data_IF_138000138343
#
_entry.id   IF_138000138343
#
_cell.length_a   1.000
_cell.length_b   1.000
_cell.length_c   1.000
_cell.angle_alpha   90.00
_cell.angle_beta   90.00
_cell.angle_gamma   90.00
#
_symmetry.space_group_name_H-M   'P 1'
#
loop_
_entity.id
_entity.type
_entity.pdbx_description
1 polymer ?
#
# COMPACT_ATOMS: atom_id res chain seq x y z
N UNK A 1 8.80 -16.07 -62.99
CA UNK A 1 9.54 -14.90 -63.57
C UNK A 1 8.25 -13.99 -64.55
N UNK A 2 8.24 -13.08 -64.62
CA UNK A 2 8.70 -11.59 -63.78
C UNK A 2 7.57 -10.78 -63.71
N UNK A 3 7.58 -10.10 -62.46
CA UNK A 3 8.17 -8.62 -61.82
C UNK A 3 8.29 -7.51 -63.02
N UNK A 4 7.16 -6.60 -61.95
CA UNK A 4 7.43 -5.09 -61.75
C UNK A 4 6.08 -4.63 -60.49
N UNK A 5 6.31 -3.91 -59.65
CA UNK A 5 7.45 -3.23 -58.77
C UNK A 5 7.39 -2.03 -59.43
N UNK A 6 6.68 -0.82 -58.45
CA UNK A 6 7.28 0.94 -58.27
C UNK A 6 6.35 1.21 -57.35
N UNK A 7 7.00 1.65 -55.93
CA UNK A 7 7.79 2.60 -55.46
C UNK A 7 6.82 3.19 -54.17
N UNK A 8 6.98 3.99 -53.27
CA UNK A 8 8.11 4.50 -52.48
C UNK A 8 7.76 4.53 -51.18
N UNK A 9 7.91 4.64 -49.88
CA UNK A 9 9.58 4.59 -49.26
C UNK A 9 9.93 4.50 -47.97
N UNK A 10 11.10 4.06 -47.47
CA UNK A 10 11.80 3.69 -46.43
C UNK A 10 12.83 5.01 -46.19
N UNK A 11 13.25 5.48 -45.12
CA UNK A 11 14.27 6.29 -44.84
C UNK A 11 15.03 5.68 -43.71
N UNK A 12 16.24 5.09 -43.93
CA UNK A 12 17.12 5.23 -42.37
C UNK A 12 17.99 5.61 -42.87
N UNK A 13 18.96 6.46 -42.15
CA UNK A 13 20.59 6.63 -42.57
C UNK A 13 21.02 6.58 -40.73
N UNK A 14 22.04 6.64 -40.41
CA UNK A 14 23.29 6.37 -38.97
C UNK A 14 23.85 7.46 -39.15
N UNK A 15 24.62 7.39 -38.01
CA UNK A 15 25.71 7.99 -37.57
C UNK A 15 25.96 9.66 -37.46
N UNK A 16 26.89 10.36 -36.79
CA UNK A 16 27.78 11.38 -36.31
C UNK A 16 27.59 11.49 -34.84
N UNK A 17 28.62 10.90 -34.11
CA UNK A 17 29.80 11.72 -32.87
C UNK A 17 30.50 12.63 -33.38
N UNK A 18 30.86 13.78 -32.61
CA UNK A 18 32.09 13.81 -31.99
C UNK A 18 32.38 14.30 -30.91
N UNK A 19 32.47 13.95 -29.98
CA UNK A 19 33.58 15.06 -28.80
C UNK A 19 34.86 15.16 -28.97
N UNK A 20 35.34 16.33 -27.71
CA UNK A 20 35.49 16.36 -26.85
C UNK A 20 36.01 17.42 -26.19
N UNK A 21 35.92 17.81 -24.68
CA UNK A 21 36.71 19.13 -23.73
C UNK A 21 36.21 20.36 -23.99
N UNK A 22 35.96 21.80 -23.33
CA UNK A 22 36.31 21.47 -21.80
C UNK A 22 36.05 23.21 -21.16
N UNK A 23 35.89 22.85 -19.64
CA UNK A 23 36.16 24.00 -19.31
C UNK A 23 35.38 25.44 -18.83
N UNK A 24 34.63 25.77 -18.29
CA UNK A 24 34.62 26.84 -17.03
C UNK A 24 33.41 26.90 -15.87
N UNK A 25 34.24 26.82 -14.83
CA UNK A 25 33.19 27.40 -13.94
C UNK A 25 33.99 28.29 -13.01
N UNK A 26 33.62 29.08 -11.81
CA UNK A 26 32.50 29.04 -11.14
C UNK A 26 31.86 30.58 -10.30
N UNK A 27 30.84 30.95 -10.45
CA UNK A 27 30.86 32.09 -8.92
C UNK A 27 29.26 32.45 -9.00
N UNK A 28 28.74 32.20 -7.97
CA UNK A 28 28.52 32.39 -6.13
C UNK A 28 27.54 33.16 -6.32
N UNK A 29 26.47 32.97 -6.00
CA UNK A 29 25.14 33.56 -4.39
C UNK A 29 24.19 34.01 -4.69
N UNK A 30 23.08 34.40 -4.54
CA UNK A 30 21.77 33.61 -3.09
C UNK A 30 21.07 34.67 -2.58
N UNK A 31 20.25 35.19 -2.18
CA UNK A 31 19.05 33.72 -1.81
C UNK A 31 17.80 34.54 -1.94
N UNK A 32 16.34 33.55 -2.65
CA UNK A 32 15.14 34.25 -1.60
C UNK A 32 14.25 32.89 -2.05
N UNK A 33 13.65 32.85 -1.12
CA UNK A 33 12.51 31.68 -1.07
C UNK A 33 12.48 30.64 -1.23
N UNK A 34 13.03 30.04 0.47
CA UNK A 34 12.65 28.70 1.10
C UNK A 34 12.12 29.04 1.99
N UNK A 35 10.75 28.47 1.95
CA UNK A 35 9.90 28.60 3.22
C UNK A 35 9.26 27.02 2.42
N UNK A 36 9.66 25.83 2.89
CA UNK A 36 8.27 24.54 2.76
C UNK A 36 9.24 23.56 3.33
N UNK A 37 9.94 23.02 2.62
CA UNK A 37 10.84 21.44 2.55
C UNK A 37 11.91 21.43 3.50
N UNK A 38 12.94 22.14 4.22
CA UNK A 38 13.49 21.64 5.23
C UNK A 38 12.62 22.03 6.67
N UNK A 39 12.25 20.40 7.41
CA UNK A 39 12.46 20.12 8.83
C UNK A 39 11.79 18.85 8.78
N UNK A 40 12.03 17.32 8.21
CA UNK A 40 12.23 16.33 8.23
C UNK A 40 13.67 16.16 8.50
N UNK A 41 13.67 15.76 9.72
CA UNK A 41 14.59 14.63 10.04
C UNK A 41 14.91 13.45 9.57
N UNK A 42 16.01 13.30 8.60
CA UNK A 42 16.51 11.99 8.50
C UNK A 42 15.86 10.60 9.62
N UNK A 43 15.69 9.86 9.02
CA UNK A 43 15.03 8.35 9.70
C UNK A 43 15.35 6.61 9.03
N UNK A 44 16.71 7.09 8.79
CA UNK A 44 17.77 5.45 8.89
C UNK A 44 16.97 4.35 9.74
N UNK A 45 16.73 2.99 9.16
CA UNK A 45 16.29 1.97 10.26
C UNK A 45 17.07 1.13 10.56
N UNK A 46 17.29 1.33 12.64
CA UNK A 46 18.45 1.18 13.25
C UNK A 46 18.91 1.36 14.77
N UNK A 47 17.87 2.49 14.70
CA UNK A 47 17.97 3.21 16.20
C UNK A 47 16.79 2.75 17.58
N UNK A 48 17.04 2.07 18.77
CA UNK A 48 15.73 1.84 19.66
C UNK A 48 15.53 3.42 20.19
N UNK A 49 14.56 3.79 20.05
CA UNK A 49 13.77 5.02 20.17
C UNK A 49 13.82 5.02 21.55
N UNK A 50 14.68 6.17 22.19
CA UNK A 50 15.00 6.62 23.31
C UNK A 50 14.26 8.44 22.47
N UNK A 51 12.97 8.25 22.27
CA UNK A 51 11.91 9.75 22.91
C UNK A 51 11.77 10.57 21.62
N UNK A 52 11.42 10.00 20.13
CA UNK A 52 10.80 10.59 19.44
C UNK A 52 9.76 12.18 19.58
N UNK A 53 9.25 11.67 20.84
CA UNK A 53 8.29 12.85 21.11
C UNK A 53 8.30 14.42 21.43
N UNK A 54 9.48 14.43 22.07
CA UNK A 54 9.13 16.11 22.50
C UNK A 54 10.04 16.85 21.70
N UNK A 55 10.25 16.47 20.35
CA UNK A 55 10.51 17.18 18.78
C UNK A 55 9.06 17.78 18.35
N UNK A 56 8.57 16.35 18.08
CA UNK A 56 6.81 16.73 17.93
C UNK A 56 6.08 17.32 18.37
N UNK A 57 6.12 17.12 19.88
CA UNK A 57 5.58 18.04 20.83
C UNK A 57 5.81 19.80 20.50
N UNK A 58 7.16 20.15 20.94
CA UNK A 58 7.80 21.20 20.83
C UNK A 58 7.26 22.27 19.60
N UNK A 59 6.86 21.57 18.07
CA UNK A 59 6.67 21.67 16.79
C UNK A 59 4.96 22.25 17.05
N UNK A 60 4.30 20.74 17.44
CA UNK A 60 2.61 21.06 17.68
C UNK A 60 2.76 21.85 18.52
N UNK A 61 3.18 22.35 19.88
CA UNK A 61 2.95 23.12 20.84
C UNK A 61 3.15 24.52 20.68
N UNK A 62 4.06 25.15 19.78
CA UNK A 62 4.58 26.12 19.08
C UNK A 62 3.21 27.21 19.23
N UNK A 63 2.98 28.73 19.06
CA UNK A 63 2.43 29.31 18.72
C UNK A 63 1.52 29.15 17.38
N UNK A 64 2.22 29.79 16.73
CA UNK A 64 2.39 29.47 15.21
C UNK A 64 1.33 28.71 14.74
N UNK A 65 1.47 27.07 15.47
CA UNK A 65 0.66 26.40 14.50
C UNK A 65 -0.45 25.32 15.59
N UNK A 66 -0.46 26.49 16.57
CA UNK A 66 -1.62 26.55 17.30
C UNK A 66 -2.84 27.31 17.14
N UNK A 67 -2.37 28.40 15.95
CA UNK A 67 -3.36 29.65 15.52
C UNK A 67 -4.27 29.30 14.60
N UNK A 68 -5.21 29.17 14.28
CA UNK A 68 -6.42 28.42 13.80
C UNK A 68 -6.27 28.57 12.36
N UNK A 69 -5.65 29.69 11.20
CA UNK A 69 -5.66 29.67 10.00
C UNK A 69 -4.28 28.41 9.96
N UNK A 70 -3.63 28.14 10.97
CA UNK A 70 -2.94 26.91 10.55
C UNK A 70 -3.33 25.63 10.91
N UNK A 71 -4.70 25.36 11.10
CA UNK A 71 -5.51 24.29 11.75
C UNK A 71 -4.98 23.00 10.27
N UNK A 72 -5.41 23.69 9.15
CA UNK A 72 -5.02 22.40 7.90
C UNK A 72 -3.82 21.92 8.18
N UNK A 73 -2.65 22.66 8.33
CA UNK A 73 -1.10 21.70 8.21
C UNK A 73 -1.12 21.03 9.43
N UNK A 74 -1.21 21.24 10.99
CA UNK A 74 -1.87 21.13 12.00
C UNK A 74 -2.48 19.61 11.54
N UNK A 75 -3.15 19.42 10.84
CA UNK A 75 -4.57 18.11 11.03
C UNK A 75 -3.34 17.91 9.71
N UNK A 76 -2.86 18.02 8.83
CA UNK A 76 -1.71 16.97 8.23
C UNK A 76 -0.69 16.17 8.63
N UNK A 77 0.04 17.14 9.70
CA UNK A 77 1.15 16.61 10.61
C UNK A 77 0.47 15.20 11.61
N UNK A 78 -0.48 15.86 12.49
CA UNK A 78 -1.37 14.99 13.04
C UNK A 78 -1.55 14.00 12.32
N UNK A 79 -1.86 13.80 11.46
CA UNK A 79 -2.05 12.92 10.62
C UNK A 79 -1.30 12.04 9.81
N UNK A 80 -0.12 12.78 9.23
CA UNK A 80 1.03 11.80 9.24
C UNK A 80 2.31 11.07 10.69
N UNK A 81 1.68 11.51 11.49
CA UNK A 81 1.78 10.85 13.17
C UNK A 81 1.22 9.99 13.24
N UNK A 82 0.02 9.94 13.12
CA UNK A 82 -0.98 8.96 13.44
C UNK A 82 -0.76 7.86 12.50
N UNK A 83 -0.47 7.76 10.91
CA UNK A 83 0.27 7.46 9.54
C UNK A 83 1.18 6.55 10.36
N UNK A 84 2.33 7.31 10.46
CA UNK A 84 3.88 6.67 11.11
C UNK A 84 3.23 6.28 12.12
N UNK A 85 3.11 6.42 13.06
CA UNK A 85 3.32 5.85 14.68
C UNK A 85 2.32 5.45 15.33
N UNK A 86 0.87 5.42 14.51
CA UNK A 86 -0.47 4.99 15.27
C UNK A 86 -0.73 5.71 16.58
N UNK A 87 -1.93 5.29 16.64
CA UNK A 87 -3.12 6.67 17.41
C UNK A 87 -2.14 6.72 18.77
N UNK A 88 -1.88 5.43 19.35
CA UNK A 88 -1.09 5.32 20.74
C UNK A 88 0.02 6.86 20.82
N UNK A 89 0.78 6.44 19.78
CA UNK A 89 1.85 7.51 19.39
C UNK A 89 1.46 9.07 19.47
N UNK A 90 0.55 9.29 18.90
CA UNK A 90 -0.34 10.61 18.89
C UNK A 90 -0.95 11.10 20.34
N UNK A 91 -1.30 10.82 20.64
CA UNK A 91 -1.94 10.51 22.17
C UNK A 91 -0.97 11.15 23.22
N UNK A 92 0.06 10.08 23.40
CA UNK A 92 1.07 10.84 23.88
C UNK A 92 2.27 12.05 23.72
N UNK A 93 2.04 12.62 22.07
CA UNK A 93 2.86 13.56 21.73
C UNK A 93 1.44 14.76 21.88
N UNK A 94 0.22 14.84 21.67
CA UNK A 94 -0.46 15.53 22.34
C UNK A 94 -0.71 15.71 23.85
N UNK A 95 -0.74 14.89 25.12
CA UNK A 95 -0.04 14.76 26.56
C UNK A 95 0.79 15.63 26.79
N UNK A 96 2.24 15.16 25.43
CA UNK A 96 3.05 16.40 26.39
C UNK A 96 2.95 17.66 26.35
N UNK A 97 1.96 17.96 24.77
CA UNK A 97 1.85 19.65 24.51
C UNK A 97 1.17 19.80 25.92
N UNK A 98 0.24 19.17 26.41
CA UNK A 98 -0.67 19.48 27.36
C UNK A 98 0.29 19.84 29.01
N UNK A 99 1.42 18.81 29.52
CA UNK A 99 1.84 19.32 30.13
C UNK A 99 3.15 20.25 30.21
N UNK A 100 3.16 20.01 28.53
CA UNK A 100 4.64 21.47 28.86
C UNK A 100 3.86 23.20 28.80
N UNK A 101 2.74 23.49 28.29
CA UNK A 101 1.51 24.42 28.83
C UNK A 101 1.59 24.71 30.29
N UNK A 102 0.95 23.43 30.67
CA UNK A 102 1.08 23.85 32.20
C UNK A 102 2.31 24.64 33.37
N UNK A 103 3.70 23.24 32.70
CA UNK A 103 5.11 23.94 33.06
C UNK A 103 4.91 25.80 32.78
N UNK A 104 4.70 26.13 32.02
CA UNK A 104 4.85 27.12 31.35
C UNK A 104 3.96 28.45 32.46
N UNK A 105 2.73 27.84 32.53
CA UNK A 105 1.48 28.93 33.06
C UNK A 105 2.47 28.60 34.93
N UNK A 106 2.95 27.95 35.56
CA UNK A 106 3.03 27.69 36.65
C UNK A 106 4.80 28.26 36.92
N UNK A 107 5.27 29.01 35.77
CA UNK A 107 6.28 29.58 36.12
C UNK A 107 6.53 31.23 35.86
N UNK A 108 5.66 31.70 35.51
CA UNK A 108 4.91 32.81 35.31
C UNK A 108 3.78 33.56 36.18
N UNK A 109 4.00 34.05 37.69
CA UNK A 109 2.93 34.48 38.25
C UNK A 109 2.62 35.89 37.91
N UNK A 110 1.39 35.76 37.40
CA UNK A 110 0.71 37.12 37.51
C UNK A 110 -0.30 37.57 36.34
N UNK A 111 -1.36 36.45 36.59
CA UNK A 111 -3.10 36.95 36.22
C UNK A 111 -3.95 36.30 36.59
N UNK A 112 -4.69 36.61 37.62
CA UNK A 112 -5.93 35.97 38.21
C UNK A 112 -7.42 36.81 36.99
N UNK A 113 -7.14 36.12 36.13
CA UNK A 113 -8.44 36.31 34.98
C UNK A 113 -8.58 34.91 34.20
N UNK A 114 -7.09 34.56 33.41
CA UNK A 114 -7.55 33.20 33.00
C UNK A 114 -7.86 31.87 33.27
N UNK A 115 -7.86 31.63 34.46
CA UNK A 115 -8.33 29.81 35.00
C UNK A 115 -9.24 29.21 33.70
N UNK A 116 -10.81 30.19 34.04
CA UNK A 116 -11.67 29.73 33.40
C UNK A 116 -11.89 29.54 32.19
N UNK A 117 -11.08 30.42 31.03
CA UNK A 117 -11.23 30.36 29.67
C UNK A 117 -10.03 29.36 29.26
N UNK A 118 -8.65 29.08 30.50
CA UNK A 118 -7.72 27.96 30.13
C UNK A 118 -8.72 26.73 29.84
N UNK A 119 -9.67 26.28 30.87
CA UNK A 119 -10.02 25.11 31.22
C UNK A 119 -11.18 24.87 30.48
N UNK A 120 -12.05 26.18 29.98
CA UNK A 120 -13.18 25.74 28.95
C UNK A 120 -11.98 25.85 27.66
N UNK A 121 -11.18 26.45 27.43
CA UNK A 121 -10.55 26.34 25.75
C UNK A 121 -9.82 24.68 26.21
N UNK A 122 -9.29 24.36 27.11
CA UNK A 122 -9.26 22.81 26.93
C UNK A 122 -10.02 21.99 27.18
N UNK A 123 -11.41 21.91 28.03
CA UNK A 123 -12.28 21.01 27.75
C UNK A 123 -13.01 20.81 25.97
N UNK A 124 -13.48 21.94 25.60
CA UNK A 124 -13.41 22.29 24.29
C UNK A 124 -12.43 21.86 22.96
N UNK A 125 -10.86 21.84 23.23
CA UNK A 125 -10.34 21.51 22.32
C UNK A 125 -9.90 19.85 22.61
N UNK A 126 -10.35 19.01 23.56
CA UNK A 126 -10.34 17.83 24.49
C UNK A 126 -11.64 17.08 23.61
N UNK A 127 -13.03 18.23 23.46
CA UNK A 127 -13.76 17.47 22.71
C UNK A 127 -14.24 17.45 21.38
N UNK A 128 -13.45 18.31 20.81
CA UNK A 128 -13.20 19.07 19.26
C UNK A 128 -12.08 17.69 18.84
N UNK A 129 -11.14 17.02 19.77
CA UNK A 129 -10.13 16.31 19.08
C UNK A 129 -11.05 14.79 19.41
N UNK A 130 -11.93 14.66 20.57
CA UNK A 130 -12.89 13.75 20.47
C UNK A 130 -13.35 13.10 19.46
N UNK A 131 -14.22 14.36 19.01
CA UNK A 131 -15.05 14.61 17.80
C UNK A 131 -14.45 13.88 16.45
N UNK A 132 -13.20 14.66 16.39
CA UNK A 132 -12.32 14.24 15.23
C UNK A 132 -12.15 12.99 15.12
N UNK A 133 -11.70 12.56 16.06
CA UNK A 133 -11.12 10.92 16.57
C UNK A 133 -12.59 10.15 15.83
N UNK A 134 -14.01 10.51 16.75
CA UNK A 134 -14.92 9.91 16.28
C UNK A 134 -15.49 9.95 14.92
N UNK A 135 -15.55 11.12 13.81
CA UNK A 135 -15.69 11.36 12.97
C UNK A 135 -14.54 10.71 11.83
N UNK A 136 -13.01 10.31 12.05
CA UNK A 136 -12.65 9.76 11.48
C UNK A 136 -12.95 7.99 11.58
N UNK A 137 -12.33 8.09 12.90
CA UNK A 137 -13.73 6.23 13.06
C UNK A 137 -14.80 6.27 12.38
N UNK A 138 -15.55 6.95 12.27
CA UNK A 138 -16.74 6.81 10.93
C UNK A 138 -16.75 6.94 9.92
N UNK A 139 -15.56 7.24 9.16
CA UNK A 139 -15.37 7.54 7.76
C UNK A 139 -14.59 6.22 7.54
N UNK A 140 -13.75 5.80 8.62
CA UNK A 140 -12.67 4.95 7.91
C UNK A 140 -13.91 3.31 8.08
N UNK A 141 -15.46 2.95 9.15
CA UNK A 141 -16.11 1.92 8.97
C UNK A 141 -16.85 2.24 7.92
N UNK A 142 -17.65 3.65 7.30
CA UNK A 142 -18.23 3.77 6.11
C UNK A 142 -17.52 3.17 5.02
N UNK A 143 -16.26 3.18 4.78
CA UNK A 143 -15.20 3.11 3.97
C UNK A 143 -14.92 1.46 3.97
N UNK A 144 -14.54 1.20 5.32
CA UNK A 144 -14.46 -0.83 5.13
C UNK A 144 -15.99 -1.31 4.48
N UNK A 145 -17.08 -0.92 4.79
CA UNK A 145 -18.69 -1.50 4.74
C UNK A 145 -18.57 -1.62 2.99
N UNK A 146 -18.42 0.30 2.66
CA UNK A 146 -18.67 -0.03 1.11
C UNK A 146 -17.14 -0.79 0.04
N UNK A 147 -16.18 -0.87 1.11
CA UNK A 147 -15.53 -1.65 -0.30
C UNK A 147 -15.41 -3.16 0.08
N UNK A 148 -16.25 -3.94 1.43
CA UNK A 148 -16.70 -4.69 1.26
C UNK A 148 -17.82 -5.40 0.46
N UNK A 149 -18.76 -4.59 0.44
CA UNK A 149 -19.98 -4.38 -0.55
C UNK A 149 -19.66 -4.56 -1.57
N UNK A 150 -18.89 -3.67 -2.22
CA UNK A 150 -18.21 -3.54 -3.53
C UNK A 150 -17.65 -5.20 -4.06
N UNK A 151 -16.36 -5.24 -3.03
CA UNK A 151 -16.12 -6.84 -3.11
C UNK A 151 -17.56 -7.92 -3.44
N UNK A 152 -17.94 -7.69 -2.39
CA UNK A 152 -19.59 -8.73 -2.01
C UNK A 152 -20.54 -9.22 -3.46
N UNK A 153 -20.71 -8.08 -4.35
CA UNK A 153 -20.99 -7.73 -5.86
C UNK A 153 -20.48 -9.22 -6.46
N UNK A 154 -19.03 -9.56 -6.26
CA UNK A 154 -18.95 -11.00 -7.42
C UNK A 154 -18.92 -11.93 -6.04
N UNK A 155 -19.65 -13.07 -7.11
CA UNK A 155 -19.80 -14.45 -6.69
C UNK A 155 -18.51 -15.16 -6.18
N UNK A 156 -17.80 -14.73 -6.84
CA UNK A 156 -16.38 -15.59 -6.57
C UNK A 156 -15.47 -14.80 -5.09
N UNK A 157 -15.69 -13.74 -4.64
CA UNK A 157 -14.41 -12.54 -3.85
C UNK A 157 -15.70 -13.05 -2.49
N UNK A 158 -17.72 -13.19 -2.42
CA UNK A 158 -18.40 -12.88 -1.89
C UNK A 158 -18.13 -14.55 -1.32
N UNK A 159 -18.12 -15.62 -2.01
CA UNK A 159 -17.99 -16.99 -1.22
C UNK A 159 -16.92 -17.00 -0.35
N UNK A 160 -15.66 -16.81 -0.86
CA UNK A 160 -14.04 -16.68 -0.21
C UNK A 160 -14.27 -15.80 0.87
N UNK A 161 -14.93 -14.63 1.55
CA UNK A 161 -15.44 -13.91 2.11
C UNK A 161 -16.61 -14.68 3.21
N UNK A 162 -17.16 -15.42 2.66
CA UNK A 162 -18.20 -15.75 4.24
C UNK A 162 -17.42 -17.29 3.82
N UNK A 163 -16.39 -18.04 3.61
CA UNK A 163 -15.72 -19.21 3.70
C UNK A 163 -15.30 -18.65 5.37
N UNK A 164 -14.55 -17.62 5.09
CA UNK A 164 -13.43 -17.12 6.12
C UNK A 164 -14.21 -16.82 7.15
N UNK A 165 -15.32 -15.57 7.64
CA UNK A 165 -16.29 -15.70 8.40
C UNK A 165 -16.44 -16.56 9.04
N UNK A 166 -17.24 -17.60 8.25
CA UNK A 166 -18.02 -18.74 8.68
C UNK A 166 -16.72 -19.87 9.58
N UNK A 167 -15.82 -19.97 9.11
CA UNK A 167 -14.14 -20.53 9.55
C UNK A 167 -13.65 -19.70 10.99
N UNK A 168 -14.13 -18.06 11.05
CA UNK A 168 -13.08 -17.81 12.20
C UNK A 168 -14.59 -16.75 13.53
N UNK A 169 -16.19 -17.57 12.59
CA UNK A 169 -16.79 -16.53 13.32
C UNK A 169 -16.91 -15.31 13.22
N UNK A 170 -16.05 -14.43 12.62
CA UNK A 170 -15.69 -12.70 13.15
C UNK A 170 -15.90 -12.69 11.68
N UNK A 171 -16.24 -11.37 11.00
CA UNK A 171 -15.88 -10.40 10.23
C UNK A 171 -14.39 -10.29 9.67
N UNK A 172 -14.46 -10.27 8.53
CA UNK A 172 -12.78 -10.08 8.11
C UNK A 172 -12.27 -8.49 8.22
N UNK A 173 -11.14 -8.25 8.69
CA UNK A 173 -10.54 -7.70 9.26
C UNK A 173 -9.51 -6.38 7.89
N UNK A 174 -10.13 -5.18 7.99
CA UNK A 174 -9.65 -4.42 7.05
C UNK A 174 -8.89 -3.16 7.95
N UNK A 175 -7.81 -2.77 7.32
CA UNK A 175 -6.96 -1.60 7.76
C UNK A 175 -6.20 -1.29 6.56
N UNK A 176 -6.10 0.63 6.55
CA UNK A 176 -5.53 0.95 5.42
C UNK A 176 -4.10 1.09 5.91
N UNK A 177 -3.17 0.95 4.78
CA UNK A 177 -1.90 1.01 4.38
C UNK A 177 -1.23 2.28 3.43
N UNK A 178 -0.03 2.63 3.49
CA UNK A 178 0.46 3.61 2.42
C UNK A 178 1.60 2.80 1.87
N UNK A 179 1.82 1.57 2.27
CA UNK A 179 2.80 0.85 1.21
C UNK A 179 2.57 -0.12 0.50
N UNK A 180 1.41 0.09 -0.47
CA UNK A 180 0.60 -0.88 -0.86
C UNK A 180 -0.42 -1.75 -0.20
N UNK A 181 -1.22 -2.70 -1.00
CA UNK A 181 -2.04 -3.75 -0.16
C UNK A 181 -1.26 -5.22 0.07
N UNK A 182 -1.65 -5.46 0.85
CA UNK A 182 -1.34 -6.60 1.31
C UNK A 182 -1.96 -7.54 2.42
N UNK A 183 -1.53 -8.87 2.65
CA UNK A 183 -2.14 -9.56 3.90
C UNK A 183 -1.31 -9.80 4.99
N UNK A 184 -1.74 -9.97 6.50
CA UNK A 184 -0.75 -10.16 7.13
C UNK A 184 -1.41 -10.37 8.45
N UNK A 185 -1.13 -11.29 9.10
CA UNK A 185 -1.40 -11.72 10.76
C UNK A 185 -3.12 -11.92 10.87
N UNK A 186 -3.61 -12.69 9.92
CA UNK A 186 -5.13 -12.50 10.07
C UNK A 186 -5.88 -11.53 9.58
N UNK A 187 -5.01 -10.41 9.15
CA UNK A 187 -5.92 -8.87 8.38
C UNK A 187 -5.56 -8.31 7.32
N UNK A 188 -6.02 -7.61 6.40
CA UNK A 188 -6.00 -7.15 5.70
C UNK A 188 -5.45 -5.43 5.29
N UNK A 189 -4.72 -5.56 4.33
CA UNK A 189 -4.16 -3.71 4.39
C UNK A 189 -4.48 -3.30 2.93
N UNK A 190 -4.86 -2.09 2.86
CA UNK A 190 -5.35 -2.03 1.39
C UNK A 190 -4.62 -0.46 1.13
N UNK A 191 -3.71 -0.27 0.35
CA UNK A 191 -3.41 0.83 0.28
C UNK A 191 -4.51 1.97 -0.07
N UNK A 192 -4.77 3.19 0.87
CA UNK A 192 -5.30 4.16 1.24
C UNK A 192 -5.16 5.29 -0.59
N UNK A 193 -4.09 5.14 -1.01
CA UNK A 193 -3.82 5.93 -2.11
C UNK A 193 -4.17 6.08 -3.25
N UNK A 194 -4.26 4.56 -3.60
CA UNK A 194 -5.08 4.14 -4.96
C UNK A 194 -6.90 4.31 -4.86
N UNK A 195 -7.34 4.45 -6.10
CA UNK A 195 -8.34 5.06 -6.63
C UNK A 195 -9.16 3.88 -5.95
N UNK A 196 -10.74 4.14 -5.88
CA UNK A 196 -11.28 3.25 -4.84
C UNK A 196 -11.11 1.95 -5.79
N UNK A 197 -11.68 1.67 -7.56
CA UNK A 197 -11.88 0.76 -7.56
C UNK A 197 -10.53 -0.34 -7.98
N UNK A 198 -9.50 0.25 -7.59
CA UNK A 198 -8.21 -0.23 -7.43
C UNK A 198 -8.07 -1.50 -5.87
N UNK A 199 -8.42 -0.25 -5.13
CA UNK A 199 -8.35 -0.79 -3.77
C UNK A 199 -9.79 -2.14 -3.76
N UNK A 200 -10.72 -2.12 -4.56
CA UNK A 200 -11.84 -3.09 -4.49
C UNK A 200 -11.07 -4.33 -5.10
N UNK A 201 -10.06 -4.50 -5.98
CA UNK A 201 -9.51 -5.28 -7.07
C UNK A 201 -8.12 -5.97 -5.88
N UNK A 202 -7.61 -4.41 -5.12
CA UNK A 202 -7.07 -5.43 -3.70
C UNK A 202 -7.13 -5.92 -2.80
N UNK A 203 -8.51 -5.37 -2.22
CA UNK A 203 -9.13 -6.72 -0.97
C UNK A 203 -9.27 -8.01 -2.25
N UNK A 204 -10.25 -7.91 -3.56
CA UNK A 204 -10.49 -9.23 -3.80
C UNK A 204 -9.54 -10.26 -4.20
N UNK A 205 -7.71 -9.69 -4.23
CA UNK A 205 -6.64 -9.99 -4.12
C UNK A 205 -6.36 -11.01 -2.97
N UNK A 206 -6.21 -9.78 -1.79
CA UNK A 206 -5.66 -10.13 -0.44
C UNK A 206 -6.94 -11.07 0.46
N UNK A 207 -7.74 -11.37 0.44
CA UNK A 207 -9.08 -11.97 0.70
C UNK A 207 -8.35 -13.66 0.74
N UNK A 208 -8.00 -13.66 -0.93
CA UNK A 208 -7.05 -14.95 -1.18
C UNK A 208 -6.11 -15.61 -0.28
N UNK A 209 -5.09 -14.65 0.17
CA UNK A 209 -4.23 -14.71 1.38
C UNK A 209 -4.74 -15.39 2.18
N UNK A 210 -5.68 -14.26 2.84
CA UNK A 210 -6.36 -14.07 4.27
C UNK A 210 -7.31 -15.95 4.08
N UNK A 211 -7.77 -16.52 3.07
CA UNK A 211 -8.35 -17.16 3.33
C UNK A 211 -7.24 -18.69 3.58
N UNK A 212 -6.35 -18.76 2.86
CA UNK A 212 -4.86 -19.47 3.16
C UNK A 212 -4.47 -19.16 4.92
N UNK A 213 -3.89 -18.39 4.73
CA UNK A 213 -3.92 -18.20 6.24
C UNK A 213 -4.63 -18.43 7.55
N UNK A 214 -6.37 -18.29 7.35
CA UNK A 214 -7.40 -18.58 8.65
C UNK A 214 -7.34 -20.25 7.82
N UNK A 215 -7.41 -21.21 6.76
CA UNK A 215 -7.03 -22.50 6.58
C UNK A 215 -6.02 -23.68 6.81
N UNK A 216 -4.71 -22.17 7.26
CA UNK A 216 -3.45 -22.72 7.83
C UNK A 216 -2.77 -23.37 6.50
N UNK A 217 -3.31 -22.47 5.08
CA UNK A 217 -2.69 -23.45 3.92
C UNK A 217 -1.63 -22.78 3.59
N UNK A 218 -1.08 -21.91 4.05
CA UNK A 218 0.43 -20.99 4.31
C UNK A 218 1.54 -21.96 3.92
N UNK A 219 2.70 -21.96 3.17
CA UNK A 219 3.83 -22.47 3.04
C UNK A 219 4.39 -22.54 4.21
N UNK A 220 5.37 -23.20 4.88
CA UNK A 220 6.00 -23.07 6.25
C UNK A 220 7.48 -23.12 5.68
N UNK A 221 8.33 -22.02 5.51
CA UNK A 221 9.64 -21.72 5.03
C UNK A 221 10.39 -22.52 5.54
N UNK A 222 10.18 -22.81 7.10
CA UNK A 222 11.66 -24.21 7.65
C UNK A 222 11.04 -25.44 7.98
N UNK A 223 9.98 -25.68 7.29
CA UNK A 223 9.47 -26.90 6.88
C UNK A 223 9.48 -27.89 5.79
N UNK A 224 9.75 -26.93 4.68
CA UNK A 224 9.08 -27.26 3.35
C UNK A 224 11.25 -27.23 2.81
N UNK A 225 11.05 -28.37 1.84
CA UNK A 225 12.01 -27.97 0.58
C UNK A 225 11.89 -26.90 -0.43
N UNK A 226 13.26 -26.14 -0.63
CA UNK A 226 12.97 -25.36 -1.32
C UNK A 226 12.27 -24.70 -2.41
N UNK A 227 11.92 -26.02 -3.29
CA UNK A 227 11.26 -25.82 -4.69
C UNK A 227 9.67 -26.06 -4.38
N UNK A 228 9.52 -27.45 -3.28
CA UNK A 228 7.99 -27.16 -2.70
C UNK A 228 7.57 -25.89 -2.09
N UNK A 229 8.21 -25.32 -1.30
CA UNK A 229 7.85 -23.91 -0.38
C UNK A 229 7.57 -22.49 -1.96
N UNK A 230 8.61 -22.76 -2.81
CA UNK A 230 8.60 -21.68 -4.16
C UNK A 230 7.06 -21.99 -4.76
N UNK A 231 7.24 -23.34 -5.32
CA UNK A 231 6.01 -23.56 -5.86
C UNK A 231 4.68 -23.20 -4.74
N UNK A 232 4.21 -23.75 -3.83
CA UNK A 232 3.21 -23.35 -2.98
C UNK A 232 2.83 -21.35 -2.61
N UNK A 233 4.04 -21.06 -3.05
CA UNK A 233 3.95 -20.24 -2.84
C UNK A 233 3.13 -19.23 -3.95
N UNK A 234 4.26 -19.55 -4.98
CA UNK A 234 3.49 -19.04 -6.28
C UNK A 234 1.63 -19.72 -6.69
N UNK A 235 1.62 -20.66 -6.36
CA UNK A 235 0.27 -21.06 -6.32
C UNK A 235 -0.99 -20.54 -6.04
N UNK A 236 0.16 -20.04 -4.89
CA UNK A 236 -1.48 -19.28 -4.03
C UNK A 236 -1.00 -17.62 -4.85
N UNK A 237 -0.33 -17.10 -4.95
CA UNK A 237 -0.12 -15.94 -5.82
C UNK A 237 -0.84 -15.49 -6.95
N UNK A 238 -1.07 -16.86 -7.72
CA UNK A 238 -1.50 -17.60 -9.12
C UNK A 238 -3.22 -17.50 -8.90
N UNK A 239 -3.41 -18.29 -7.75
CA UNK A 239 -4.53 -18.52 -7.30
C UNK A 239 -5.51 -17.20 -7.18
N UNK A 240 -4.74 -15.92 -6.11
CA UNK A 240 -5.46 -14.82 -5.95
C UNK A 240 -5.56 -14.19 -6.95
N UNK A 241 -4.87 -13.71 -7.67
CA UNK A 241 -4.73 -13.30 -8.96
C UNK A 241 -5.58 -14.22 -10.18
N UNK A 242 -5.70 -14.81 -10.42
CA UNK A 242 -7.00 -15.49 -11.52
C UNK A 242 -8.42 -15.20 -10.82
N UNK A 243 -8.19 -15.48 -9.59
CA UNK A 243 -9.70 -14.75 -8.94
C UNK A 243 -10.13 -13.64 -8.68
N UNK A 244 -8.98 -12.69 -8.78
CA UNK A 244 -9.21 -11.46 -8.87
C UNK A 244 -10.29 -10.33 -10.22
N UNK A 245 -9.27 -11.75 -11.28
CA UNK A 245 -9.97 -11.36 -12.67
C UNK A 245 -11.11 -11.83 -12.78
N UNK A 246 -11.46 -13.22 -12.53
CA UNK A 246 -13.06 -14.09 -12.12
C UNK A 246 -14.27 -13.14 -11.64
N UNK A 247 -13.70 -12.43 -10.09
CA UNK A 247 -14.04 -11.46 -9.30
C UNK A 247 -14.59 -9.90 -10.17
N UNK A 248 -13.28 -9.31 -10.74
CA UNK A 248 -13.68 -8.05 -11.94
C UNK A 248 -14.48 -8.26 -12.85
N UNK A 249 -14.62 -9.04 -13.17
CA UNK A 249 -15.55 -9.73 -14.89
C UNK A 249 -16.98 -9.69 -14.05
N UNK A 250 -17.23 -10.79 -13.26
CA UNK A 250 -18.84 -10.87 -12.19
C UNK A 250 -19.27 -9.50 -11.50
N UNK A 251 -18.22 -8.44 -11.62
CA UNK A 251 -18.89 -7.19 -11.17
C UNK A 251 -19.05 -6.20 -12.61
N UNK A 252 -19.26 -6.86 -13.58
CA UNK A 252 -19.20 -6.61 -14.97
C UNK A 252 -18.01 -5.74 -15.77
N UNK A 253 -16.81 -6.03 -15.15
CA UNK A 253 -15.65 -5.76 -15.88
C UNK A 253 -15.51 -4.12 -15.98
N UNK A 254 -16.05 -3.19 -15.17
CA UNK A 254 -15.94 -1.69 -15.06
C UNK A 254 -15.02 -0.97 -14.25
N UNK A 255 -14.34 0.04 -14.43
CA UNK A 255 -13.65 0.62 -13.72
C UNK A 255 -11.83 0.36 -13.65
N UNK A 256 -11.14 0.36 -12.78
CA UNK A 256 -9.37 -0.09 -12.92
C UNK A 256 -9.45 -1.49 -13.03
N UNK A 257 -8.72 -2.00 -14.07
CA UNK A 257 -8.52 -3.20 -14.07
C UNK A 257 -7.41 -3.47 -13.48
N UNK A 258 -7.69 -5.14 -12.79
CA UNK A 258 -6.73 -5.92 -12.41
C UNK A 258 -5.24 -5.97 -13.27
N UNK A 259 -4.27 -5.68 -12.65
CA UNK A 259 -2.95 -5.40 -13.43
C UNK A 259 -3.15 -7.29 -14.21
N UNK A 260 -2.77 -6.97 -15.31
CA UNK A 260 -2.70 -8.32 -16.16
C UNK A 260 -3.79 -8.99 -16.79
N UNK A 261 -5.06 -8.07 -16.40
CA UNK A 261 -6.18 -8.75 -17.00
C UNK A 261 -6.45 -8.44 -18.34
N UNK A 262 -6.03 -7.03 -19.23
CA UNK A 262 -6.16 -7.17 -20.58
C UNK A 262 -5.20 -8.53 -21.34
N UNK A 263 -4.43 -8.74 -21.18
CA UNK A 263 -3.35 -9.68 -21.83
C UNK A 263 -4.12 -11.15 -21.02
N UNK A 264 -4.73 -11.33 -19.88
CA UNK A 264 -5.38 -12.90 -19.70
C UNK A 264 -6.19 -12.31 -20.65
N UNK A 265 -7.70 -11.30 -20.55
CA UNK A 265 -8.86 -11.64 -21.71
C UNK A 265 -8.27 -11.69 -22.99
N UNK A 266 -7.26 -11.56 -23.65
CA UNK A 266 -6.59 -11.31 -24.61
C UNK A 266 -6.11 -12.88 -25.13
N UNK A 267 -5.57 -13.31 -24.29
CA UNK A 267 -5.53 -14.63 -24.13
C UNK A 267 -6.29 -15.94 -23.96
N UNK A 268 -7.82 -15.58 -23.13
CA UNK A 268 -9.15 -16.33 -23.42
C UNK A 268 -9.49 -16.34 -24.50
N UNK A 269 -9.62 -14.71 -25.29
CA UNK A 269 -10.36 -15.04 -26.66
C UNK A 269 -9.82 -15.60 -27.52
N UNK A 270 -8.05 -15.37 -27.92
CA UNK A 270 -7.44 -16.22 -28.67
C UNK A 270 -7.69 -17.72 -28.68
N UNK A 271 -7.81 -18.62 -27.35
CA UNK A 271 -7.95 -19.67 -27.20
C UNK A 271 -9.45 -20.25 -27.27
N UNK A 272 -10.47 -19.39 -26.96
CA UNK A 272 -11.84 -19.37 -28.01
C UNK A 272 -12.14 -19.51 -29.34
N UNK A 273 -10.97 -18.96 -29.84
CA UNK A 273 -11.72 -18.37 -31.02
C UNK A 273 -10.82 -19.59 -31.47
N UNK A 274 -9.60 -20.60 -31.68
CA UNK A 274 -8.70 -21.38 -31.72
C UNK A 274 -9.86 -22.99 -31.40
N UNK A 275 -10.61 -22.83 -30.69
CA UNK A 275 -11.48 -23.96 -29.79
C UNK A 275 -12.27 -23.97 -30.80
N UNK A 276 -13.32 -22.67 -31.40
CA UNK A 276 -14.39 -22.87 -32.26
C UNK A 276 -15.40 -22.30 -30.89
N UNK A 277 -15.52 -22.29 -30.21
CA UNK A 277 -16.46 -22.56 -29.13
C UNK A 277 -15.88 -21.47 -27.84
N UNK A 278 -16.82 -21.36 -27.01
CA UNK A 278 -16.77 -20.75 -25.73
C UNK A 278 -15.96 -21.62 -24.66
N UNK A 279 -15.00 -21.24 -24.04
CA UNK A 279 -14.18 -21.91 -23.02
C UNK A 279 -15.44 -22.55 -21.58
N UNK A 280 -15.05 -23.32 -20.89
CA UNK A 280 -15.48 -24.05 -19.92
C UNK A 280 -14.70 -23.65 -19.17
N UNK A 281 -15.31 -22.90 -17.62
CA UNK A 281 -14.56 -22.68 -16.52
C UNK A 281 -13.52 -23.82 -16.54
N UNK A 282 -12.93 -24.76 -16.04
CA UNK A 282 -12.00 -25.57 -15.89
C UNK A 282 -10.82 -24.60 -16.70
N UNK A 283 -11.07 -25.13 -18.40
CA UNK A 283 -10.36 -24.27 -19.44
C UNK A 283 -10.25 -23.12 -19.41
N UNK A 284 -11.23 -21.96 -18.56
CA UNK A 284 -10.43 -20.70 -18.88
C UNK A 284 -9.84 -20.30 -17.70
N UNK A 285 -10.03 -21.29 -16.41
CA UNK A 285 -8.80 -21.99 -15.12
C UNK A 285 -7.27 -21.69 -15.61
N UNK A 286 -7.60 -22.70 -16.65
CA UNK A 286 -6.14 -23.63 -16.88
C UNK A 286 -5.38 -22.64 -18.04
N UNK A 287 -6.31 -21.72 -19.06
CA UNK A 287 -5.49 -21.00 -19.10
C UNK A 287 -4.89 -19.60 -18.62
N UNK A 288 -6.07 -19.06 -17.57
CA UNK A 288 -5.57 -18.23 -16.80
C UNK A 288 -4.00 -18.36 -16.02
N UNK A 289 -3.91 -19.78 -15.34
CA UNK A 289 -3.06 -20.26 -14.14
C UNK A 289 -1.26 -19.94 -15.43
N UNK A 290 -1.87 -20.70 -16.51
CA UNK A 290 -0.16 -20.84 -17.40
C UNK A 290 -0.14 -18.89 -18.41
N UNK A 291 -1.25 -18.64 -18.53
CA UNK A 291 -0.52 -16.74 -18.43
C UNK A 291 -0.21 -16.42 -17.14
N UNK A 292 -1.14 -16.65 -16.24
CA UNK A 292 0.05 -15.77 -14.94
C UNK A 292 0.97 -16.50 -14.73
N UNK A 293 1.33 -17.82 -14.58
CA UNK A 293 2.62 -17.85 -14.57
C UNK A 293 3.62 -17.88 -15.31
N UNK A 294 3.68 -17.37 -16.69
CA UNK A 294 4.35 -16.71 -17.45
C UNK A 294 4.23 -15.29 -17.11
N UNK A 295 3.38 -14.70 -16.84
CA UNK A 295 3.61 -13.37 -15.92
C UNK A 295 4.70 -12.99 -14.89
N UNK A 296 4.18 -13.75 -14.36
CA UNK A 296 5.46 -14.21 -13.13
C UNK A 296 6.63 -14.27 -12.76
N UNK A 297 7.09 -15.16 -13.82
CA UNK A 297 8.28 -16.12 -14.54
C UNK A 297 9.23 -15.03 -15.19
N UNK A 298 8.33 -14.26 -15.92
CA UNK A 298 8.86 -13.42 -17.09
C UNK A 298 9.16 -11.85 -16.98
N UNK A 299 7.56 -11.11 -16.83
CA UNK A 299 7.50 -9.71 -17.24
C UNK A 299 7.22 -9.10 -15.66
N UNK A 300 6.72 -9.77 -14.76
CA UNK A 300 6.55 -8.73 -13.53
C UNK A 300 7.93 -9.19 -12.80
N UNK A 301 8.72 -8.13 -13.31
CA UNK A 301 10.28 -8.30 -11.89
C UNK A 301 10.15 -7.15 -11.39
N UNK A 302 10.02 -7.19 -10.55
CA UNK A 302 10.81 -5.61 -9.45
C UNK A 302 11.86 -4.55 -9.83
N UNK A 303 11.29 -3.41 -10.47
CA UNK A 303 11.80 -2.26 -10.52
C UNK A 303 13.27 -2.01 -10.51
N UNK A 304 13.56 -2.46 -9.04
CA UNK A 304 15.11 -1.89 -8.52
C UNK A 304 15.70 -3.05 -8.55
N UNK A 305 15.25 -4.46 -8.71
CA UNK A 305 15.81 -5.31 -8.16
C UNK A 305 15.97 -6.37 -9.65
N UNK A 306 15.34 -6.04 -10.32
CA UNK A 306 15.11 -6.98 -11.53
C UNK A 306 15.01 -8.57 -11.32
N UNK A 307 14.35 -9.02 -10.15
CA UNK A 307 13.91 -10.32 -9.80
C UNK A 307 12.47 -10.48 -10.02
N UNK A 308 12.09 -11.63 -10.72
CA UNK A 308 10.28 -12.01 -10.12
C UNK A 308 9.95 -12.61 -8.71
N UNK A 309 8.76 -12.91 -8.90
CA UNK A 309 8.29 -13.51 -7.84
C UNK A 309 8.73 -14.48 -7.06
N UNK A 310 9.50 -15.64 -8.65
CA UNK A 310 10.29 -17.07 -8.21
C UNK A 310 11.41 -17.03 -7.15
N UNK A 311 12.15 -15.97 -7.80
CA UNK A 311 13.58 -15.56 -7.47
C UNK A 311 13.63 -15.30 -5.90
N UNK A 312 12.73 -14.37 -5.62
CA UNK A 312 12.79 -13.51 -4.09
C UNK A 312 11.68 -14.46 -3.08
N UNK A 313 11.20 -15.42 -3.56
CA UNK A 313 10.59 -16.29 -2.66
C UNK A 313 11.90 -17.54 -2.08
N UNK A 314 12.26 -17.83 -3.37
CA UNK A 314 14.13 -18.41 -3.21
C UNK A 314 14.80 -18.01 -2.54
N UNK A 315 14.94 -16.41 -2.62
CA UNK A 315 16.10 -15.58 -1.90
C UNK A 315 15.47 -15.63 0.09
N UNK A 316 14.04 -16.12 -0.26
CA UNK A 316 13.69 -15.52 1.32
C UNK A 316 13.33 -17.01 1.91
N UNK A 317 13.56 -18.06 0.95
CA UNK A 317 13.94 -19.38 1.81
C UNK A 317 15.61 -19.38 2.48
N UNK A 318 16.61 -19.04 1.32
CA UNK A 318 17.61 -19.28 2.05
C UNK A 318 17.53 -18.57 3.05
N UNK A 319 17.33 -17.51 2.95
CA UNK A 319 17.52 -16.16 4.00
C UNK A 319 17.35 -16.87 5.46
N UNK A 320 15.96 -17.66 5.34
CA UNK A 320 15.83 -18.46 6.91
C UNK A 320 16.00 -19.66 7.34
N UNK A 321 16.97 -20.12 5.97
CA UNK A 321 17.39 -21.65 6.42
C UNK A 321 18.49 -21.90 5.95
N UNK A 322 19.72 -20.32 6.10
CA UNK A 322 21.20 -20.15 6.08
C UNK A 322 22.32 -21.57 7.01
N UNK A 323 21.55 -21.78 8.14
CA UNK A 323 21.71 -22.41 9.19
C UNK A 323 22.05 -23.62 8.94
N UNK A 324 21.12 -24.35 7.91
CA UNK A 324 20.88 -26.03 7.81
C UNK A 324 21.59 -26.61 7.07
N UNK A 325 22.36 -25.61 6.03
CA UNK A 325 23.15 -26.18 4.86
C UNK A 325 24.84 -26.33 5.35
N UNK A 326 25.13 -26.71 6.56
CA UNK A 326 25.97 -26.62 6.88
C UNK A 326 26.45 -27.72 8.45
N UNK A 327 25.38 -28.77 8.66
CA UNK A 327 25.77 -29.89 9.65
C UNK A 327 25.47 -30.86 8.96
#
# INVERSE_FOLDING_TARGET
>A
MSNAQTRAAHGHDAEKSPGPSRDRQPIRQHPEGKTGEALLPDLLPGSTPARPSDKWAGLLGNSRFSHYANGAQRARIVSGLQRIYGNAYVQRVIERVRSARVETAHMGNEAQVEEGQAQTSVKTSAMTSLALAKLAGAKLSQWRKKLITAVKKSKTAKKTIEAIEKKTGKPIKIKTSTKGSFQMGGEVYIDNNEPFDKQVNSLSHEINHLHDYVFGKQPDVTKMPKAEFVKKKMDNEIRAHYKTYLAFEERGAKGAQPLGYAGFKAKVDQETKKKGKALTAAEKEKVGKEYLEEQYKKVWVGSKSGKNYYQKWEEYWDQNNKGKSGS
#
